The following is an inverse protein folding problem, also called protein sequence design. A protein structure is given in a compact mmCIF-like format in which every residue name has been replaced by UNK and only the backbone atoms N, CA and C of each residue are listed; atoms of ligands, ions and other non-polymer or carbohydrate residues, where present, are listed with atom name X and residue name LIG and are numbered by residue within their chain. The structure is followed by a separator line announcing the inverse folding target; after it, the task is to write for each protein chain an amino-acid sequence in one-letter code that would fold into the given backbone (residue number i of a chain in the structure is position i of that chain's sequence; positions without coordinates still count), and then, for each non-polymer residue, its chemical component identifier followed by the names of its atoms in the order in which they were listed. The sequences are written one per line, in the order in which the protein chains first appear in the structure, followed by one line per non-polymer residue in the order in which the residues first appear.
data_IF_698666384436
#
_entry.id   IF_698666384436
#
_cell.length_a   1.000
_cell.length_b   1.000
_cell.length_c   1.000
_cell.angle_alpha   90.00
_cell.angle_beta   90.00
_cell.angle_gamma   90.00
#
_symmetry.space_group_name_H-M   'P 1'
#
loop_
_entity.id
_entity.type
_entity.pdbx_description
1 polymer ?
#
# COMPACT_ATOMS: atom_id res chain seq x y z
N UNK A 1 -17.17 -37.18 20.90
CA UNK A 1 -16.19 -38.76 20.22
C UNK A 1 -15.72 -38.98 18.59
N UNK A 2 -15.02 -39.02 18.20
CA UNK A 2 -13.03 -38.41 18.97
C UNK A 2 -12.56 -38.82 17.21
N UNK A 3 -12.00 -37.86 16.58
CA UNK A 3 -10.88 -37.65 15.68
C UNK A 3 -10.38 -38.62 14.97
N UNK A 4 -9.91 -38.61 13.96
CA UNK A 4 -8.33 -38.87 13.02
C UNK A 4 -8.74 -38.88 11.09
N UNK A 5 -8.04 -38.14 10.73
CA UNK A 5 -6.52 -37.23 11.12
C UNK A 5 -5.40 -37.52 9.50
N UNK A 6 -5.64 -36.11 8.67
CA UNK A 6 -4.76 -35.94 7.72
C UNK A 6 -4.27 -36.96 6.36
N UNK A 7 -3.77 -36.67 5.21
CA UNK A 7 -2.68 -35.52 4.75
C UNK A 7 -2.51 -34.89 3.47
N UNK A 8 -3.08 -33.92 2.87
CA UNK A 8 -3.03 -33.67 1.75
C UNK A 8 -1.29 -33.29 1.26
N UNK A 9 -0.72 -34.05 0.71
CA UNK A 9 0.54 -34.06 -0.06
C UNK A 9 1.29 -32.82 -0.58
N UNK A 10 1.59 -31.57 -0.01
CA UNK A 10 1.83 -30.90 -1.32
C UNK A 10 3.01 -30.81 -1.94
N UNK A 11 3.03 -30.89 -2.84
CA UNK A 11 4.18 -31.04 -4.20
C UNK A 11 4.80 -30.01 -3.88
N UNK A 12 6.18 -30.02 -3.45
CA UNK A 12 7.17 -28.79 -3.02
C UNK A 12 8.10 -28.56 -4.44
N UNK A 13 7.83 -27.71 -4.82
CA UNK A 13 8.33 -27.24 -6.18
C UNK A 13 10.46 -27.27 -5.77
N UNK A 14 10.86 -27.92 -6.60
CA UNK A 14 12.32 -28.05 -6.31
C UNK A 14 13.50 -26.89 -6.09
N UNK A 15 13.75 -26.95 -5.04
CA UNK A 15 15.01 -25.83 -4.86
C UNK A 15 16.11 -25.83 -5.89
N UNK A 16 15.91 -25.01 -6.54
CA UNK A 16 16.92 -24.90 -7.92
C UNK A 16 17.87 -23.36 -7.46
N UNK A 17 18.36 -23.62 -7.21
CA UNK A 17 20.06 -22.60 -7.50
C UNK A 17 19.65 -22.28 -9.39
N UNK A 18 19.59 -20.68 -9.17
CA UNK A 18 19.25 -20.45 -10.40
C UNK A 18 20.88 -19.64 -10.41
N UNK A 19 21.55 -19.07 -11.24
CA UNK A 19 23.05 -18.26 -11.72
C UNK A 19 22.03 -17.66 -12.26
N UNK A 20 22.10 -16.15 -11.81
CA UNK A 20 22.04 -15.13 -12.35
C UNK A 20 23.42 -14.51 -12.86
N UNK A 21 22.97 -14.09 -14.18
CA UNK A 21 24.55 -13.47 -14.49
C UNK A 21 24.75 -11.95 -13.87
N UNK A 22 25.77 -12.52 -12.76
CA UNK A 22 26.09 -10.84 -12.21
C UNK A 22 26.17 -9.31 -12.99
N UNK A 23 25.24 -8.57 -12.35
CA UNK A 23 25.94 -7.43 -12.97
C UNK A 23 27.05 -7.16 -12.46
N UNK A 24 28.06 -6.56 -12.96
CA UNK A 24 29.61 -6.00 -12.62
C UNK A 24 29.19 -5.00 -11.00
N UNK A 25 29.96 -5.46 -9.87
CA UNK A 25 29.32 -4.50 -8.76
C UNK A 25 30.21 -2.79 -8.78
N UNK A 26 29.52 -2.02 -8.66
CA UNK A 26 30.29 -0.77 -8.76
C UNK A 26 30.97 -1.17 -7.73
N UNK A 27 31.95 -0.50 -8.08
CA UNK A 27 33.56 -0.13 -7.11
C UNK A 27 33.63 1.83 -6.41
N UNK A 28 32.56 2.31 -5.59
CA UNK A 28 32.21 3.43 -4.91
C UNK A 28 33.90 3.47 -4.09
N UNK A 29 34.93 3.94 -5.22
CA UNK A 29 35.85 4.70 -4.69
C UNK A 29 35.88 6.05 -3.68
N UNK A 30 35.40 5.71 -2.63
CA UNK A 30 35.30 6.72 -1.82
C UNK A 30 33.85 6.89 -0.86
N UNK A 31 33.93 6.90 0.59
CA UNK A 31 32.86 6.94 1.27
C UNK A 31 33.45 8.91 1.65
N UNK A 32 32.47 9.89 1.52
CA UNK A 32 32.76 11.09 1.42
C UNK A 32 32.92 11.11 2.98
N UNK A 33 33.95 12.29 3.40
CA UNK A 33 33.84 12.35 4.49
C UNK A 33 32.88 13.04 5.22
N UNK A 34 31.79 12.30 6.07
CA UNK A 34 30.64 12.42 7.20
C UNK A 34 31.01 13.95 7.51
N UNK A 35 30.36 15.07 7.50
CA UNK A 35 30.63 16.18 8.66
C UNK A 35 30.56 15.79 9.57
N UNK A 36 30.71 17.01 10.65
CA UNK A 36 30.63 15.72 12.12
C UNK A 36 29.10 16.53 12.18
N UNK A 37 27.93 15.18 12.29
CA UNK A 37 26.82 15.40 12.52
C UNK A 37 26.16 15.03 13.91
N UNK A 38 25.97 15.95 14.63
CA UNK A 38 25.12 15.38 16.15
C UNK A 38 24.22 14.75 15.28
N UNK A 39 24.15 13.60 16.09
CA UNK A 39 23.23 12.25 16.18
C UNK A 39 22.26 12.98 15.13
N UNK A 40 21.86 12.30 14.01
CA UNK A 40 20.49 11.25 13.83
C UNK A 40 21.16 10.39 12.75
N UNK A 41 22.08 9.58 12.74
CA UNK A 41 21.86 8.18 11.56
C UNK A 41 21.21 7.52 11.93
N UNK A 42 19.72 7.47 12.01
CA UNK A 42 19.06 5.92 12.84
C UNK A 42 19.48 4.73 12.23
N UNK A 43 19.88 3.58 12.53
CA UNK A 43 19.96 2.65 11.47
C UNK A 43 18.47 1.77 11.76
N UNK A 44 18.54 1.24 10.67
CA UNK A 44 16.73 0.94 10.70
C UNK A 44 17.38 -0.76 10.96
N UNK A 45 17.63 -0.79 12.78
CA UNK A 45 17.78 -2.27 12.97
C UNK A 45 16.32 -3.00 12.41
N UNK A 46 15.82 -4.10 12.36
CA UNK A 46 15.36 -4.82 11.97
C UNK A 46 15.29 -6.02 12.60
N UNK A 47 15.02 -5.56 14.08
CA UNK A 47 14.65 -6.49 15.09
C UNK A 47 12.99 -6.29 14.77
N UNK A 48 12.93 -7.86 14.58
CA UNK A 48 11.78 -8.43 14.42
C UNK A 48 10.97 -8.32 16.17
N UNK A 49 10.90 -7.25 16.90
CA UNK A 49 10.09 -7.57 17.80
C UNK A 49 8.90 -7.06 17.85
N UNK A 50 7.77 -8.32 17.77
CA UNK A 50 6.42 -8.79 18.08
C UNK A 50 5.74 -7.68 18.99
N UNK A 51 5.87 -6.76 18.84
CA UNK A 51 5.34 -5.33 19.29
C UNK A 51 4.74 -4.99 17.98
N UNK A 52 3.12 -4.31 17.82
CA UNK A 52 3.29 -3.75 16.48
C UNK A 52 3.45 -3.28 16.49
N UNK A 53 4.48 -2.68 15.38
CA UNK A 53 4.69 -1.48 15.06
C UNK A 53 3.83 -0.77 13.99
N UNK A 54 3.00 0.06 15.10
CA UNK A 54 1.82 1.08 14.71
C UNK A 54 2.74 1.87 13.83
N UNK A 55 3.46 1.31 12.43
CA UNK A 55 4.04 2.38 11.77
C UNK A 55 2.58 3.63 11.43
N UNK A 56 3.84 4.71 12.24
CA UNK A 56 2.86 5.69 12.49
C UNK A 56 2.40 6.80 11.67
N UNK A 57 1.30 6.84 11.12
CA UNK A 57 0.96 7.52 9.56
C UNK A 57 0.70 6.66 8.54
N UNK A 58 1.04 5.06 8.43
CA UNK A 58 0.49 3.94 7.26
C UNK A 58 -0.97 4.43 7.18
N UNK A 59 -1.80 4.42 8.21
CA UNK A 59 -3.35 4.16 8.11
C UNK A 59 -4.41 4.95 7.35
N UNK A 60 -3.24 6.27 6.73
CA UNK A 60 -4.15 7.01 5.96
C UNK A 60 -3.77 6.67 4.57
N UNK A 61 -2.80 6.13 4.43
CA UNK A 61 -2.57 5.69 3.51
C UNK A 61 -3.29 4.81 2.04
N UNK A 62 -4.18 3.69 3.30
CA UNK A 62 -4.78 2.85 3.02
C UNK A 62 -6.31 3.80 2.56
N UNK A 63 -7.11 5.10 2.84
CA UNK A 63 -8.12 5.56 1.82
C UNK A 63 -7.95 5.30 0.46
N UNK A 64 -8.97 4.69 0.17
CA UNK A 64 -8.87 4.39 -1.46
C UNK A 64 -8.80 3.06 -1.83
N UNK A 65 -7.92 2.29 -1.11
CA UNK A 65 -7.75 1.02 -1.37
C UNK A 65 -9.15 -0.22 -1.26
N UNK A 66 -8.97 -1.26 -2.09
CA UNK A 66 -10.10 -1.98 -2.54
C UNK A 66 -9.95 -3.14 -1.37
N UNK A 67 -11.08 -3.31 -1.29
CA UNK A 67 -11.33 -4.89 -0.51
C UNK A 67 -12.42 -5.61 -0.86
N UNK A 68 -12.14 -6.74 -0.68
CA UNK A 68 -13.32 -7.77 -0.86
C UNK A 68 -13.56 -8.68 0.17
N UNK A 69 -14.64 -8.97 0.64
CA UNK A 69 -15.06 -9.86 1.47
C UNK A 69 -16.51 -10.43 1.69
N UNK A 70 -16.28 -11.79 1.79
CA UNK A 70 -17.29 -13.04 1.81
C UNK A 70 -18.64 -12.69 3.27
N UNK A 71 -19.13 -12.85 3.39
CA UNK A 71 -20.86 -12.13 4.24
C UNK A 71 -21.67 -13.03 3.74
N UNK A 72 -21.61 -14.09 4.59
CA UNK A 72 -22.48 -15.47 4.37
C UNK A 72 -22.02 -16.18 2.69
N UNK A 73 -22.94 -16.40 1.86
CA UNK A 73 -22.36 -16.99 0.48
C UNK A 73 -21.65 -15.94 -0.56
N UNK A 74 -22.18 -14.71 -0.03
CA UNK A 74 -22.18 -13.10 -1.43
C UNK A 74 -20.86 -12.54 -0.95
N UNK A 75 -19.83 -12.53 -2.10
CA UNK A 75 -18.68 -11.81 -1.75
C UNK A 75 -19.00 -9.82 -2.24
N UNK A 76 -18.55 -9.26 -1.25
CA UNK A 76 -19.08 -8.13 -1.43
C UNK A 76 -17.49 -7.28 -1.64
N UNK A 77 -17.53 -5.85 -2.98
CA UNK A 77 -16.67 -5.17 -2.62
C UNK A 77 -16.75 -4.10 -2.01
N UNK A 78 -15.73 -3.58 -1.31
CA UNK A 78 -15.78 -2.23 -0.61
C UNK A 78 -14.77 -1.06 -1.35
N UNK A 79 -14.20 -0.40 -0.38
CA UNK A 79 -13.69 0.78 -0.28
C UNK A 79 -13.21 1.33 0.95
N UNK A 80 -12.30 1.52 1.44
CA UNK A 80 -11.78 1.88 2.24
C UNK A 80 -11.93 3.46 2.66
N UNK A 81 -12.14 3.98 3.23
CA UNK A 81 -13.04 5.75 3.21
C UNK A 81 -12.66 6.56 4.42
N UNK A 82 -12.29 5.85 5.40
CA UNK A 82 -11.89 6.69 6.57
C UNK A 82 -10.58 5.86 6.99
N UNK A 83 -9.87 6.57 8.24
CA UNK A 83 -9.08 5.95 9.21
C UNK A 83 -8.97 6.83 10.55
N UNK A 84 -9.66 6.29 11.58
CA UNK A 84 -9.29 6.86 12.97
C UNK A 84 -7.93 6.66 13.27
N UNK A 85 -7.12 7.77 13.84
CA UNK A 85 -5.57 7.68 13.92
C UNK A 85 -5.90 7.52 15.12
N UNK A 86 -7.24 7.92 15.99
CA UNK A 86 -6.80 7.75 17.98
C UNK A 86 -7.32 6.48 18.10
N UNK A 87 -8.52 5.66 17.33
CA UNK A 87 -8.86 4.65 17.82
C UNK A 87 -7.94 3.38 17.42
N UNK A 88 -7.47 4.09 16.11
CA UNK A 88 -6.91 2.57 15.04
C UNK A 88 -7.74 1.88 14.34
N UNK A 89 -9.04 2.75 13.75
CA UNK A 89 -10.49 1.74 12.99
C UNK A 89 -10.14 2.46 11.21
N UNK A 90 -10.63 1.59 10.97
CA UNK A 90 -10.72 1.63 9.22
C UNK A 90 -12.46 1.31 8.54
N UNK A 91 -12.65 2.77 8.25
CA UNK A 91 -14.33 2.76 7.89
C UNK A 91 -14.25 2.28 6.26
N UNK A 92 -14.49 0.95 6.02
CA UNK A 92 -14.69 0.25 4.66
C UNK A 92 -16.15 0.99 4.25
N UNK A 93 -16.69 1.21 3.17
CA UNK A 93 -18.08 1.09 2.49
C UNK A 93 -17.82 0.26 1.54
N UNK A 94 -18.83 -0.75 1.29
CA UNK A 94 -19.32 -2.09 0.70
C UNK A 94 -20.03 -1.15 -0.21
N UNK A 95 -19.98 -1.82 -1.78
CA UNK A 95 -21.41 -1.73 -2.94
C UNK A 95 -23.05 -1.56 -2.59
N UNK A 96 -23.01 -2.37 -1.89
CA UNK A 96 -24.80 -1.89 -1.38
C UNK A 96 -25.26 -1.35 -0.65
N UNK A 97 -24.11 0.03 -0.33
CA UNK A 97 -24.04 0.88 0.55
C UNK A 97 -24.02 0.78 2.25
N UNK A 98 -23.82 -0.32 2.74
CA UNK A 98 -23.21 -1.28 4.06
C UNK A 98 -22.07 -0.13 4.32
N UNK A 99 -21.23 -0.17 5.82
CA UNK A 99 -20.31 0.22 5.97
C UNK A 99 -20.15 -0.50 7.27
N UNK A 100 -18.73 -0.62 7.57
CA UNK A 100 -18.29 -1.24 9.06
C UNK A 100 -17.12 -0.97 9.23
N UNK A 101 -16.78 -0.64 10.50
CA UNK A 101 -15.65 -0.07 11.21
C UNK A 101 -13.90 -1.20 11.87
N UNK A 102 -13.19 -1.65 10.89
CA UNK A 102 -12.71 -2.51 10.92
C UNK A 102 -11.26 -2.59 11.43
N UNK A 103 -10.65 -3.01 12.66
CA UNK A 103 -9.10 -3.36 12.78
C UNK A 103 -7.84 -3.48 12.01
N UNK A 104 -7.27 -3.16 12.07
CA UNK A 104 -6.03 -3.83 11.07
C UNK A 104 -5.82 -4.72 10.10
N UNK A 105 -6.12 -6.04 11.53
CA UNK A 105 -5.86 -7.52 11.24
C UNK A 105 -7.30 -7.57 9.89
N UNK A 106 -8.16 -7.30 10.85
CA UNK A 106 -9.73 -7.77 10.16
C UNK A 106 -9.76 -6.68 8.61
N UNK A 107 -8.39 -5.59 8.22
CA UNK A 107 -8.63 -5.17 7.41
C UNK A 107 -7.87 -5.75 6.10
N UNK A 108 -6.32 -6.12 6.71
CA UNK A 108 -5.49 -6.93 5.93
C UNK A 108 -5.96 -8.05 5.30
N UNK A 109 -6.50 -8.79 6.02
CA UNK A 109 -7.41 -9.93 5.71
C UNK A 109 -8.25 -9.96 4.15
N UNK A 110 -8.94 -8.82 3.49
CA UNK A 110 -9.95 -8.30 3.19
C UNK A 110 -9.29 -7.38 1.86
N UNK A 111 -7.86 -6.84 2.15
CA UNK A 111 -7.60 -6.02 0.50
C UNK A 111 -7.36 -6.83 0.01
N UNK A 112 -7.74 -6.14 -1.18
CA UNK A 112 -7.91 -6.64 -2.57
C UNK A 112 -5.57 -6.19 -2.82
N UNK A 113 -5.07 -6.85 -3.81
CA UNK A 113 -3.57 -7.11 -4.05
C UNK A 113 -3.24 -5.47 -4.66
N UNK A 114 -2.48 -5.03 -4.27
CA UNK A 114 -1.58 -3.94 -5.55
C UNK A 114 -1.29 -4.18 -6.68
N UNK A 115 -1.81 -3.61 -7.60
CA UNK A 115 -1.61 -4.11 -9.37
C UNK A 115 -0.04 -3.47 -9.42
N UNK A 116 1.27 -3.74 -8.84
CA UNK A 116 2.50 -3.90 -9.16
C UNK A 116 2.93 -3.91 -10.74
N UNK A 117 2.28 -4.63 -11.49
CA UNK A 117 2.48 -4.78 -12.99
C UNK A 117 2.09 -3.67 -13.54
N UNK A 118 1.56 -2.54 -13.16
CA UNK A 118 1.17 -1.29 -13.88
C UNK A 118 2.92 -0.17 -13.76
N UNK A 119 3.34 -0.23 -14.98
CA UNK A 119 4.68 0.29 -15.56
C UNK A 119 4.52 1.72 -15.08
N UNK A 120 5.59 2.27 -13.94
CA UNK A 120 6.01 3.20 -12.98
C UNK A 120 6.24 4.33 -14.25
N UNK A 121 7.08 3.99 -15.41
CA UNK A 121 6.64 4.79 -16.50
C UNK A 121 5.45 5.25 -16.99
N UNK A 122 4.37 4.69 -16.98
CA UNK A 122 2.84 4.96 -17.85
C UNK A 122 2.25 5.91 -16.48
N UNK A 123 2.50 5.61 -14.83
CA UNK A 123 1.62 5.72 -14.29
C UNK A 123 2.06 7.15 -13.65
N UNK A 124 3.25 7.38 -13.57
CA UNK A 124 4.19 8.87 -13.78
C UNK A 124 3.58 9.80 -15.09
N UNK A 125 3.47 9.59 -15.40
CA UNK A 125 2.88 10.10 -17.14
C UNK A 125 2.03 10.46 -16.76
N UNK A 126 0.95 9.76 -16.34
CA UNK A 126 -0.48 9.83 -16.01
C UNK A 126 -0.55 11.13 -15.21
N UNK A 127 -0.10 11.02 -14.18
CA UNK A 127 -0.14 11.80 -12.98
C UNK A 127 0.56 13.27 -13.66
N UNK A 128 1.26 13.15 -14.25
CA UNK A 128 1.84 15.00 -14.79
C UNK A 128 0.73 15.16 -15.44
N UNK A 129 0.46 14.32 -16.37
CA UNK A 129 -1.20 14.74 -17.54
C UNK A 129 -2.09 15.06 -16.43
N UNK A 130 -2.72 14.34 -15.21
CA UNK A 130 -3.75 15.10 -14.98
C UNK A 130 -3.47 16.04 -14.22
N UNK A 131 -2.53 16.86 -13.40
CA UNK A 131 -1.77 18.04 -12.57
C UNK A 131 -2.22 19.10 -13.86
N UNK A 132 -1.76 18.91 -15.35
CA UNK A 132 -1.73 19.65 -16.38
C UNK A 132 -3.05 19.92 -16.25
N UNK A 133 -4.39 19.29 -16.94
CA UNK A 133 -5.79 19.39 -16.79
C UNK A 133 -6.12 20.01 -16.08
N UNK A 134 -6.03 20.19 -14.57
CA UNK A 134 -6.38 20.62 -13.77
C UNK A 134 -5.83 22.66 -13.89
N UNK A 135 -4.62 22.56 -14.43
CA UNK A 135 -4.82 24.05 -14.64
C UNK A 135 -5.10 24.71 -15.64
N UNK A 136 -5.59 24.07 -17.09
CA UNK A 136 -5.85 24.38 -17.77
C UNK A 136 -7.43 25.08 -17.82
N UNK A 137 -8.32 24.16 -16.75
CA UNK A 137 -9.76 24.19 -16.43
C UNK A 137 -9.90 25.44 -15.68
N UNK A 138 -8.73 26.15 -14.64
CA UNK A 138 -8.59 27.32 -13.68
C UNK A 138 -8.91 28.62 -14.52
N UNK A 139 -7.97 28.38 -15.77
CA UNK A 139 -7.81 29.20 -16.73
C UNK A 139 -8.93 30.09 -17.42
N UNK A 140 -10.11 28.92 -17.71
CA UNK A 140 -10.80 29.37 -18.06
C UNK A 140 -12.18 30.02 -17.68
N UNK A 141 -12.19 29.44 -16.34
CA UNK A 141 -13.53 30.19 -15.69
C UNK A 141 -13.40 31.64 -14.70
N UNK A 142 -12.04 32.49 -15.05
CA UNK A 142 -11.29 34.04 -14.88
C UNK A 142 -11.92 35.31 -16.24
N UNK A 143 -11.51 34.21 -17.43
CA UNK A 143 -11.96 35.02 -18.15
C UNK A 143 -14.03 35.54 -18.49
N UNK A 144 -15.01 35.30 -18.07
CA UNK A 144 -16.08 35.30 -18.04
C UNK A 144 -16.65 36.00 -16.33
N UNK A 145 -16.20 36.67 -16.17
CA UNK A 145 -16.47 37.49 -14.79
C UNK A 145 -16.16 38.89 -14.93
N UNK A 146 -16.18 39.95 -15.99
CA UNK A 146 -16.04 40.69 -16.35
C UNK A 146 -16.95 41.80 -17.22
N UNK A 147 -18.54 41.85 -17.59
CA UNK A 147 -19.40 42.72 -17.74
C UNK A 147 -20.70 42.52 -16.80
N UNK A 148 -21.16 43.10 -15.95
CA UNK A 148 -22.11 43.60 -15.44
C UNK A 148 -22.29 45.02 -14.73
#
# INVERSE_FOLDING_TARGET
MENTGKEDESESLPTGVFELPGEPAIIINGVPPLPPNNGTLVPCDVASDAESNKITGFGEWLKGREVRKLFGERVYNGKVTQFDKEAGWYRVVYEDGDFEDLEWLELEEILMPLDIMLPLKGLALKIIRKRQRSTHRSAKTMTKSRNS
#
